data_IF_168353435689
#
_entry.id   IF_168353435689
#
_cell.length_a   1.000
_cell.length_b   1.000
_cell.length_c   1.000
_cell.angle_alpha   90.00
_cell.angle_beta   90.00
_cell.angle_gamma   90.00
#
_symmetry.space_group_name_H-M   'P 1'
#
loop_
_entity.id
_entity.type
_entity.pdbx_description
1 polymer ?
#
# COMPACT_ATOMS: atom_id res chain seq x y z
N UNK A 1 43.96 -25.72 -7.84
CA UNK A 1 42.95 -24.23 -7.87
C UNK A 1 41.44 -25.18 -8.10
N UNK A 2 40.87 -24.45 -7.15
CA UNK A 2 39.89 -25.02 -6.55
C UNK A 2 38.39 -25.31 -7.18
N UNK A 3 37.82 -26.24 -6.67
CA UNK A 3 36.61 -26.62 -7.46
C UNK A 3 35.07 -25.34 -6.85
N UNK A 4 35.44 -24.43 -7.25
CA UNK A 4 34.18 -23.32 -6.54
C UNK A 4 32.91 -22.99 -7.59
N UNK A 5 32.67 -23.83 -8.33
CA UNK A 5 31.94 -23.85 -9.22
C UNK A 5 30.58 -24.74 -9.13
N UNK A 6 30.45 -25.81 -8.26
CA UNK A 6 29.66 -26.79 -7.86
C UNK A 6 28.94 -25.97 -7.30
N UNK A 7 29.37 -25.31 -5.84
CA UNK A 7 29.64 -24.34 -4.61
C UNK A 7 28.36 -23.41 -4.96
N UNK A 8 28.78 -22.47 -6.00
CA UNK A 8 28.02 -21.50 -6.53
C UNK A 8 26.84 -21.91 -7.37
N UNK A 9 26.56 -23.09 -8.14
CA UNK A 9 25.30 -23.54 -8.32
C UNK A 9 24.66 -24.18 -7.49
N UNK A 10 25.23 -24.74 -6.33
CA UNK A 10 24.62 -25.44 -4.99
C UNK A 10 23.85 -23.99 -4.66
N UNK A 11 24.34 -23.23 -4.27
CA UNK A 11 24.04 -21.83 -3.90
C UNK A 11 23.11 -21.01 -4.63
N UNK A 12 22.90 -20.77 -5.94
CA UNK A 12 21.81 -20.18 -6.80
C UNK A 12 20.69 -21.02 -6.86
N UNK A 13 20.32 -22.56 -6.75
CA UNK A 13 19.93 -23.26 -6.72
C UNK A 13 18.74 -23.27 -5.49
N UNK A 14 19.33 -23.26 -4.56
CA UNK A 14 18.61 -23.11 -2.67
C UNK A 14 17.47 -21.59 -2.55
N UNK A 15 18.81 -20.26 -3.44
CA UNK A 15 18.32 -19.13 -3.71
C UNK A 15 16.37 -19.32 -4.47
N UNK A 16 16.84 -19.61 -5.66
CA UNK A 16 15.51 -20.23 -6.86
C UNK A 16 14.44 -20.64 -5.53
N UNK A 17 14.72 -21.72 -5.10
CA UNK A 17 13.88 -22.37 -4.33
C UNK A 17 13.25 -21.66 -3.16
N UNK A 18 14.12 -21.27 -2.11
CA UNK A 18 13.37 -20.25 -1.10
C UNK A 18 12.53 -18.94 -1.61
N UNK A 19 12.96 -18.38 -3.10
CA UNK A 19 12.10 -17.21 -3.74
C UNK A 19 11.06 -18.48 -3.89
N UNK A 20 10.60 -19.30 -4.75
CA UNK A 20 9.70 -20.24 -5.21
C UNK A 20 8.42 -20.63 -4.01
N UNK A 21 9.35 -21.14 -2.70
CA UNK A 21 8.95 -21.21 -1.51
C UNK A 21 8.10 -20.04 -0.69
N UNK A 22 8.39 -19.25 -1.01
CA UNK A 22 8.16 -17.92 -0.44
C UNK A 22 7.23 -17.30 -1.10
N UNK A 23 6.69 -17.24 -2.45
CA UNK A 23 5.65 -17.39 -3.64
C UNK A 23 4.74 -18.05 -3.15
N UNK A 24 4.87 -19.43 -3.42
CA UNK A 24 3.78 -20.33 -2.83
C UNK A 24 2.66 -19.91 -1.37
N UNK A 25 4.20 -19.78 0.01
CA UNK A 25 3.19 -18.98 0.84
C UNK A 25 2.30 -17.92 0.90
N UNK A 26 2.85 -16.89 -0.06
CA UNK A 26 2.18 -15.43 -0.84
C UNK A 26 0.49 -16.12 -1.18
N UNK A 27 0.85 -17.06 -2.14
CA UNK A 27 -0.66 -17.73 -3.02
C UNK A 27 -1.43 -18.26 -1.92
N UNK A 28 -0.70 -19.35 -0.52
CA UNK A 28 -1.66 -20.40 -0.09
C UNK A 28 -2.50 -19.20 1.44
N UNK A 29 -1.72 -17.40 1.44
CA UNK A 29 -2.74 -17.41 2.13
C UNK A 29 -3.71 -16.30 1.76
N UNK A 30 -4.12 -16.72 0.73
CA UNK A 30 -4.85 -15.53 -0.30
C UNK A 30 -6.17 -16.15 -0.48
N UNK A 31 -6.62 -16.73 0.45
CA UNK A 31 -7.80 -17.66 0.39
C UNK A 31 -9.77 -16.90 0.41
N UNK A 32 -9.44 -15.87 0.25
CA UNK A 32 -10.26 -14.72 0.23
C UNK A 32 -9.97 -13.34 -0.90
N UNK A 33 -10.65 -13.35 -2.29
CA UNK A 33 -11.07 -12.35 -2.76
C UNK A 33 -10.53 -11.14 -2.14
N UNK A 34 -10.31 -9.82 -2.19
CA UNK A 34 -10.26 -8.73 -2.01
C UNK A 34 -11.91 -8.00 -1.43
N UNK A 35 -12.05 -7.86 -0.34
CA UNK A 35 -13.65 -7.64 0.43
C UNK A 35 -13.05 -6.17 -0.80
N UNK A 36 -14.95 -5.55 -1.88
CA UNK A 36 -14.58 -4.53 -1.82
C UNK A 36 -14.23 -3.57 -0.91
N UNK A 37 -13.41 -2.87 -0.76
CA UNK A 37 -13.06 -1.47 -0.32
C UNK A 37 -14.28 -1.16 0.05
N UNK A 38 -14.89 -1.23 1.65
CA UNK A 38 -16.02 -0.61 2.25
C UNK A 38 -16.25 0.88 2.03
N UNK A 39 -17.31 1.03 0.96
CA UNK A 39 -17.93 2.68 0.52
C UNK A 39 -17.33 3.46 1.40
N UNK A 40 -16.24 3.94 1.18
CA UNK A 40 -15.74 5.17 1.59
C UNK A 40 -16.66 6.56 1.44
N UNK A 41 -17.02 7.39 2.53
CA UNK A 41 -17.52 8.19 2.97
C UNK A 41 -17.38 8.87 1.43
N UNK A 42 -18.43 9.69 0.64
CA UNK A 42 -17.77 9.95 -0.05
C UNK A 42 -17.51 11.58 0.25
N UNK A 43 -17.96 12.16 1.09
CA UNK A 43 -17.76 13.64 1.37
C UNK A 43 -16.16 13.79 1.96
N UNK A 44 -16.05 12.74 2.82
CA UNK A 44 -14.62 11.72 3.10
C UNK A 44 -13.79 12.51 2.17
N UNK A 45 -14.15 11.66 0.80
CA UNK A 45 -13.42 11.23 -0.35
C UNK A 45 -13.05 12.38 -0.87
N UNK A 46 -13.91 13.37 -1.13
CA UNK A 46 -14.11 15.10 -1.66
C UNK A 46 -13.22 15.98 -0.92
N UNK A 47 -13.14 15.40 0.62
CA UNK A 47 -12.14 16.46 1.63
C UNK A 47 -10.46 16.50 1.10
N UNK A 48 -10.62 14.91 0.70
CA UNK A 48 -9.63 14.34 0.67
C UNK A 48 -8.61 15.25 -0.78
N UNK A 49 -9.44 14.77 -2.36
CA UNK A 49 -9.16 15.31 -3.21
C UNK A 49 -8.88 16.83 -3.26
N UNK A 50 -9.77 17.77 -2.46
CA UNK A 50 -9.52 18.78 -2.77
C UNK A 50 -8.94 19.30 -2.08
N UNK A 51 -8.08 18.71 -0.68
CA UNK A 51 -7.07 18.71 -0.02
C UNK A 51 -5.44 18.75 -0.87
N UNK A 52 -5.81 17.62 -1.64
CA UNK A 52 -4.57 16.86 -2.26
C UNK A 52 -4.26 18.30 -3.63
N UNK A 53 -5.39 18.43 -3.92
CA UNK A 53 -5.62 19.93 -5.22
C UNK A 53 -4.74 20.98 -4.90
N UNK A 54 -5.07 21.44 -3.56
CA UNK A 54 -5.00 22.66 -2.84
C UNK A 54 -3.15 22.27 -2.51
N UNK A 55 -2.72 21.42 -2.24
CA UNK A 55 -1.31 21.18 -1.69
C UNK A 55 -0.67 21.30 -2.93
N UNK A 56 -0.84 20.67 -4.23
CA UNK A 56 -0.71 20.79 -5.45
C UNK A 56 -0.31 22.19 -5.98
N UNK A 57 -1.16 22.82 -5.73
CA UNK A 57 -1.33 24.68 -6.06
C UNK A 57 -0.47 24.79 -5.46
N UNK A 58 0.43 24.59 -4.27
CA UNK A 58 0.88 25.11 -2.90
C UNK A 58 0.27 26.28 -2.09
N UNK A 59 -1.10 26.16 -2.05
CA UNK A 59 -2.35 26.80 -1.43
C UNK A 59 -2.30 26.24 0.24
N UNK A 60 -1.63 26.07 0.79
CA UNK A 60 -1.60 25.97 2.39
C UNK A 60 -2.39 25.99 2.92
N UNK A 61 -3.26 27.80 2.67
CA UNK A 61 -4.42 28.26 3.61
C UNK A 61 -5.47 27.01 3.34
N UNK A 62 -5.83 26.58 2.14
CA UNK A 62 -6.72 25.84 1.47
C UNK A 62 -6.79 24.24 2.38
N UNK A 63 -5.76 24.56 2.08
CA UNK A 63 -4.93 22.65 2.81
C UNK A 63 -5.15 22.60 4.03
N UNK A 64 -5.00 23.90 4.83
CA UNK A 64 -5.08 23.83 6.42
C UNK A 64 -6.84 23.69 6.67
N UNK A 65 -7.75 24.67 5.85
CA UNK A 65 -9.21 24.28 5.49
C UNK A 65 -9.74 23.22 5.36
N UNK A 66 -9.23 22.60 4.92
CA UNK A 66 -9.54 21.22 4.52
C UNK A 66 -9.24 20.36 5.41
N UNK A 67 -8.21 20.41 6.00
CA UNK A 67 -7.43 19.50 6.98
C UNK A 67 -8.76 19.31 8.24
N UNK A 68 -8.70 20.83 8.87
CA UNK A 68 -9.99 21.39 10.00
C UNK A 68 -11.66 20.66 9.38
N UNK A 69 -11.91 21.02 8.69
CA UNK A 69 -12.98 19.77 7.45
C UNK A 69 -13.32 18.63 7.47
N UNK A 70 -11.72 18.35 7.49
CA UNK A 70 -12.02 16.51 7.58
C UNK A 70 -12.21 16.12 8.97
N UNK A 71 -11.24 16.76 10.06
CA UNK A 71 -11.77 16.58 11.33
C UNK A 71 -13.13 17.01 12.05
N UNK A 72 -14.01 17.63 11.53
CA UNK A 72 -15.39 17.96 11.88
C UNK A 72 -16.13 17.48 10.70
N UNK A 73 -16.34 16.85 10.10
CA UNK A 73 -16.97 15.62 9.25
C UNK A 73 -16.90 14.49 10.02
N UNK A 74 -15.30 13.67 10.03
CA UNK A 74 -15.16 12.83 11.43
C UNK A 74 -16.08 12.66 12.20
N UNK A 75 -16.08 13.85 13.18
CA UNK A 75 -16.78 13.67 14.75
C UNK A 75 -18.17 13.85 14.34
N UNK A 76 -18.87 14.14 13.27
CA UNK A 76 -20.55 13.85 13.31
C UNK A 76 -20.79 13.25 12.23
N UNK A 77 -20.07 12.98 11.42
CA UNK A 77 -20.82 11.48 10.86
C UNK A 77 -20.09 10.02 10.58
N UNK A 78 -19.24 10.30 11.56
CA UNK A 78 -18.38 8.87 12.12
C UNK A 78 -18.10 8.59 13.93
#
# INVERSE_FOLDING_TARGET
MTDNTGENDALRAKVADANQQSRQRLASTSGNPPEPPARRCDECWDIKRRRAAALRADDRQEAARMTTAMGVHQRRAH
#
